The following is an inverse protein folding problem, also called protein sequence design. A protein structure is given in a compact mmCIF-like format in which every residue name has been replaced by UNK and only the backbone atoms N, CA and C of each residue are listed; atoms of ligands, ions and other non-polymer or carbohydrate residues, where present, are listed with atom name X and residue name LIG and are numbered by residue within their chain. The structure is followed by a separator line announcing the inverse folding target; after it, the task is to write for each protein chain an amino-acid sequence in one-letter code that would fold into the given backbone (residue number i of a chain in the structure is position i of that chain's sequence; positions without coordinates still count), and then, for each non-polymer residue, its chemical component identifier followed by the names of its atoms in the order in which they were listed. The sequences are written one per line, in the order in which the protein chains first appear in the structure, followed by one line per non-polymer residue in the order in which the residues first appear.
data_IF_180364506480
#
_entry.id   IF_180364506480
#
_cell.length_a   1.000
_cell.length_b   1.000
_cell.length_c   1.000
_cell.angle_alpha   90.00
_cell.angle_beta   90.00
_cell.angle_gamma   90.00
#
_symmetry.space_group_name_H-M   'P 1'
#
loop_
_entity.id
_entity.type
_entity.pdbx_description
1 polymer ?
#
# COMPACT_ATOMS: atom_id res chain seq x y z
N UNK A 1 -27.54 2.33 41.18
CA UNK A 1 -27.14 2.89 41.48
C UNK A 1 -27.23 3.34 40.30
N UNK A 2 -26.75 3.56 39.81
CA UNK A 2 -26.77 4.55 38.89
C UNK A 2 -25.41 4.35 38.07
N UNK A 3 -24.88 3.84 38.44
CA UNK A 3 -23.76 3.82 37.88
C UNK A 3 -23.42 3.03 36.62
N UNK A 4 -24.29 2.08 36.47
CA UNK A 4 -24.09 1.29 35.58
C UNK A 4 -25.01 2.19 34.86
N UNK A 5 -25.84 3.06 34.97
CA UNK A 5 -26.61 3.64 34.55
C UNK A 5 -25.63 4.93 33.63
N UNK A 6 -24.63 5.27 34.15
CA UNK A 6 -23.67 6.41 33.63
C UNK A 6 -23.31 5.71 32.17
N UNK A 7 -23.26 4.48 31.73
CA UNK A 7 -22.76 3.57 30.44
C UNK A 7 -24.01 4.30 29.42
N UNK A 8 -25.34 3.91 30.15
CA UNK A 8 -26.22 3.45 29.81
C UNK A 8 -27.17 5.22 29.43
N UNK A 9 -26.06 6.19 30.07
CA UNK A 9 -26.49 7.23 29.60
C UNK A 9 -25.77 7.72 28.52
N UNK A 10 -25.10 7.63 27.83
CA UNK A 10 -24.56 8.13 26.80
C UNK A 10 -25.12 7.90 25.55
N UNK A 11 -25.49 9.13 24.92
CA UNK A 11 -26.50 8.86 24.15
C UNK A 11 -25.96 8.78 22.51
N UNK A 12 -27.08 8.02 22.02
CA UNK A 12 -26.23 6.98 21.06
C UNK A 12 -26.34 8.02 19.71
N UNK A 13 -26.29 9.23 19.72
CA UNK A 13 -25.26 9.96 19.00
C UNK A 13 -24.00 10.08 19.28
N UNK A 14 -23.86 10.36 20.51
CA UNK A 14 -22.21 10.39 20.76
C UNK A 14 -21.53 8.86 20.69
N UNK A 15 -21.94 7.77 20.47
CA UNK A 15 -21.68 6.66 20.11
C UNK A 15 -21.62 6.49 18.60
N UNK A 16 -22.16 7.02 17.95
CA UNK A 16 -22.00 7.46 16.36
C UNK A 16 -21.15 8.12 16.53
N UNK A 17 -20.54 9.02 17.25
CA UNK A 17 -19.98 10.29 16.59
C UNK A 17 -18.61 9.21 16.86
N UNK A 18 -18.11 8.41 18.10
CA UNK A 18 -17.66 7.88 18.10
C UNK A 18 -16.79 7.10 17.07
N UNK A 19 -17.62 6.27 16.99
CA UNK A 19 -17.76 4.86 15.56
C UNK A 19 -17.41 5.64 14.14
N UNK A 20 -18.21 6.99 13.87
CA UNK A 20 -17.82 7.68 12.62
C UNK A 20 -16.16 7.78 12.79
N UNK A 21 -15.44 8.76 13.99
CA UNK A 21 -14.41 8.64 14.05
C UNK A 21 -13.31 7.60 14.35
N UNK A 22 -13.87 6.48 14.58
CA UNK A 22 -12.95 5.61 14.24
C UNK A 22 -12.71 4.81 12.97
N UNK A 23 -14.14 4.76 12.62
CA UNK A 23 -14.01 4.75 10.41
C UNK A 23 -13.10 5.35 10.11
N UNK A 24 -13.38 6.60 10.60
CA UNK A 24 -12.28 7.82 9.29
C UNK A 24 -11.12 7.34 10.07
N UNK A 25 -10.69 7.34 11.03
CA UNK A 25 -9.11 7.38 11.14
C UNK A 25 -8.53 5.74 10.76
N UNK A 26 -9.50 4.38 10.83
CA UNK A 26 -9.12 3.11 9.99
C UNK A 26 -9.06 3.57 8.33
N UNK A 27 -10.09 4.31 8.36
CA UNK A 27 -10.07 4.37 7.15
C UNK A 27 -8.53 4.91 6.15
N UNK A 28 -8.38 6.00 6.90
CA UNK A 28 -6.81 7.06 6.69
C UNK A 28 -5.62 5.86 7.03
N UNK A 29 -5.35 4.92 8.13
CA UNK A 29 -4.55 3.80 8.16
C UNK A 29 -4.48 2.85 6.92
N UNK A 30 -5.54 2.80 6.38
CA UNK A 30 -5.80 2.01 5.32
C UNK A 30 -5.37 2.52 4.10
N UNK A 31 -5.59 3.73 3.86
CA UNK A 31 -4.67 4.64 2.61
C UNK A 31 -3.66 4.73 2.67
N UNK A 32 -2.78 4.75 4.29
CA UNK A 32 -1.28 4.81 4.09
C UNK A 32 -0.75 3.83 4.02
N UNK A 33 -1.39 1.91 4.43
CA UNK A 33 -0.79 1.41 4.28
C UNK A 33 -0.84 0.92 3.13
N UNK A 34 -1.66 1.11 2.20
CA UNK A 34 -1.44 1.30 0.54
C UNK A 34 -1.00 2.15 -0.36
N UNK A 35 -0.39 2.91 0.13
CA UNK A 35 0.62 4.12 -0.33
C UNK A 35 1.72 3.59 -0.42
N UNK A 36 1.93 2.67 1.43
CA UNK A 36 3.26 2.36 1.45
C UNK A 36 3.68 0.86 0.79
N UNK A 37 2.48 0.19 0.11
CA UNK A 37 2.58 -0.92 -0.36
C UNK A 37 2.70 -0.80 -1.96
N UNK A 38 2.60 0.72 -2.88
CA UNK A 38 2.45 0.63 -3.48
C UNK A 38 3.57 1.40 -3.98
N UNK A 39 4.79 2.02 -2.88
CA UNK A 39 5.83 2.55 -2.60
C UNK A 39 6.92 1.68 -2.81
N UNK A 40 6.51 0.09 -2.30
CA UNK A 40 7.43 -0.69 -1.44
C UNK A 40 7.61 -1.39 -3.14
N UNK A 41 6.33 -1.70 -3.87
CA UNK A 41 5.78 -2.30 -4.89
C UNK A 41 7.20 -1.80 -5.91
N UNK A 42 7.44 -0.21 -6.35
CA UNK A 42 7.86 0.55 -6.96
C UNK A 42 9.41 0.11 -6.84
N UNK A 43 9.79 -0.33 -5.48
CA UNK A 43 10.95 -0.30 -5.19
C UNK A 43 11.67 -1.76 -5.28
N UNK A 44 10.74 -2.52 -5.50
CA UNK A 44 11.04 -4.01 -5.80
C UNK A 44 10.98 -3.71 -7.51
N UNK A 45 10.14 -3.35 -8.12
CA UNK A 45 10.81 -2.83 -9.68
C UNK A 45 11.14 -2.38 -10.16
N UNK A 46 12.41 -1.41 -9.68
CA UNK A 46 13.24 -1.09 -9.60
C UNK A 46 14.53 -1.72 -8.85
N UNK A 47 14.07 -2.21 -8.52
CA UNK A 47 15.53 -3.41 -8.17
C UNK A 47 15.29 -4.35 -9.13
N UNK A 48 14.15 -5.00 -9.47
CA UNK A 48 14.27 -5.86 -10.65
C UNK A 48 14.90 -5.31 -12.13
N UNK A 49 14.51 -4.17 -12.29
CA UNK A 49 15.35 -3.08 -13.13
C UNK A 49 16.63 -3.25 -13.32
N UNK A 50 17.17 -2.80 -12.06
CA UNK A 50 18.57 -3.08 -12.09
C UNK A 50 19.62 -4.02 -12.52
N UNK A 51 18.78 -5.22 -12.06
CA UNK A 51 18.96 -6.18 -12.31
C UNK A 51 19.76 -6.46 -13.01
N UNK A 52 18.31 -6.47 -14.50
CA UNK A 52 18.07 -6.83 -15.53
C UNK A 52 18.99 -5.87 -16.36
N UNK A 53 19.51 -5.02 -16.03
CA UNK A 53 20.21 -3.73 -16.50
C UNK A 53 22.11 -4.77 -16.47
N UNK A 54 21.89 -4.85 -15.03
CA UNK A 54 23.46 -5.58 -14.79
C UNK A 54 23.26 -6.51 -15.97
N UNK A 55 22.64 -7.98 -15.84
CA UNK A 55 22.70 -8.60 -16.75
C UNK A 55 22.86 -8.08 -18.16
N UNK A 56 22.12 -7.61 -18.71
CA UNK A 56 21.91 -7.03 -20.00
C UNK A 56 23.63 -6.36 -20.62
N UNK A 57 24.46 -5.95 -19.20
CA UNK A 57 25.40 -4.98 -19.32
C UNK A 57 26.35 -6.10 -19.41
N UNK A 58 26.53 -6.98 -18.58
CA UNK A 58 27.06 -8.24 -18.25
C UNK A 58 27.30 -8.73 -19.63
N UNK A 59 26.33 -8.98 -20.14
CA UNK A 59 26.32 -9.92 -21.52
C UNK A 59 27.04 -8.98 -22.82
N UNK A 60 27.19 -7.97 -22.60
CA UNK A 60 27.19 -7.10 -23.83
C UNK A 60 26.07 -7.13 -24.76
N UNK A 61 25.02 -7.14 -23.78
CA UNK A 61 23.36 -6.93 -24.91
C UNK A 61 23.38 -5.41 -25.34
N UNK A 62 22.77 -5.35 -26.23
CA UNK A 62 22.23 -4.13 -26.97
C UNK A 62 20.57 -3.87 -26.35
N UNK A 63 20.45 -2.87 -26.10
CA UNK A 63 18.53 -2.56 -25.96
C UNK A 63 18.04 -3.14 -27.20
N UNK A 64 18.24 -3.42 -27.98
CA UNK A 64 17.62 -3.82 -29.52
C UNK A 64 17.61 -5.68 -29.31
N UNK A 65 18.65 -5.85 -28.68
CA UNK A 65 19.00 -7.47 -28.50
C UNK A 65 18.01 -8.15 -27.67
N UNK A 66 17.92 -6.97 -26.62
CA UNK A 66 16.80 -7.36 -25.52
C UNK A 66 15.63 -7.50 -25.70
N UNK A 67 15.46 -6.70 -26.63
CA UNK A 67 14.00 -6.26 -27.07
C UNK A 67 13.35 -7.51 -28.42
N UNK A 68 14.37 -8.19 -28.74
CA UNK A 68 14.65 -8.95 -30.12
C UNK A 68 14.01 -10.21 -29.33
N UNK A 69 14.50 -10.61 -28.24
CA UNK A 69 14.51 -11.60 -27.47
C UNK A 69 13.42 -11.75 -27.00
N UNK A 70 13.32 -10.73 -25.92
CA UNK A 70 11.88 -10.19 -25.48
C UNK A 70 10.42 -10.46 -26.40
N UNK A 71 10.59 -9.76 -27.55
CA UNK A 71 9.44 -9.71 -28.21
C UNK A 71 9.68 -10.64 -29.44
N UNK A 72 10.61 -11.75 -29.69
CA UNK A 72 10.31 -12.35 -30.09
C UNK A 72 9.38 -13.96 -30.65
N UNK A 73 8.74 -13.78 -29.77
CA UNK A 73 8.19 -15.10 -29.69
C UNK A 73 6.96 -14.14 -30.15
#
# INVERSE_FOLDING_TARGET
MPRGRKKADVAPQDLLNEILASIEETEQKLKALKAQKKDIEKQIEAKEMAELYAIVKEKNMSIEDVKTKLGAE
#
